data_IF_970240121188
#
_entry.id   IF_970240121188
#
_cell.length_a   1.000
_cell.length_b   1.000
_cell.length_c   1.000
_cell.angle_alpha   90.00
_cell.angle_beta   90.00
_cell.angle_gamma   90.00
#
_symmetry.space_group_name_H-M   'P 1'
#
loop_
_entity.id
_entity.type
_entity.pdbx_description
1 polymer ?
#
# COMPACT_ATOMS: atom_id res chain seq x y z
N UNK A 1 -30.71 -29.19 -0.92
CA UNK A 1 -30.01 -27.65 -1.40
C UNK A 1 -31.09 -26.65 -1.10
N UNK A 2 -32.05 -27.25 -1.37
CA UNK A 2 -32.58 -25.78 -1.22
C UNK A 2 -34.14 -25.20 0.31
N UNK A 3 -33.60 -26.38 0.76
CA UNK A 3 -34.06 -26.16 2.27
C UNK A 3 -32.79 -25.53 3.36
N UNK A 4 -31.21 -25.58 3.23
CA UNK A 4 -30.79 -24.77 3.76
C UNK A 4 -30.43 -23.03 3.45
N UNK A 5 -30.92 -22.92 2.00
CA UNK A 5 -31.22 -21.84 1.55
C UNK A 5 -32.08 -20.84 2.30
N UNK A 6 -33.57 -21.57 2.38
CA UNK A 6 -34.44 -20.93 2.74
C UNK A 6 -34.36 -20.28 4.55
N UNK A 7 -33.65 -21.55 5.04
CA UNK A 7 -33.32 -20.53 6.29
C UNK A 7 -32.25 -19.58 6.80
N UNK A 8 -30.74 -19.38 6.00
CA UNK A 8 -30.07 -18.43 5.65
C UNK A 8 -31.21 -17.42 5.31
N UNK A 9 -31.73 -17.16 4.58
CA UNK A 9 -32.79 -15.95 4.45
C UNK A 9 -33.70 -15.19 5.50
N UNK A 10 -34.13 -16.42 6.49
CA UNK A 10 -35.16 -16.05 7.29
C UNK A 10 -34.44 -15.24 8.29
N UNK A 11 -33.12 -15.93 8.49
CA UNK A 11 -32.04 -15.57 9.64
C UNK A 11 -31.46 -14.21 9.40
N UNK A 12 -31.34 -13.77 8.07
CA UNK A 12 -31.27 -12.18 7.57
C UNK A 12 -31.77 -11.43 7.73
N UNK A 13 -33.06 -11.77 6.80
CA UNK A 13 -34.03 -10.83 7.18
C UNK A 13 -34.63 -10.41 8.29
N UNK A 14 -35.04 -11.19 9.52
CA UNK A 14 -34.76 -10.87 10.88
C UNK A 14 -34.23 -10.40 11.80
N UNK A 15 -32.32 -9.73 11.43
CA UNK A 15 -31.64 -9.59 11.24
C UNK A 15 -31.57 -8.03 10.88
N UNK A 16 -32.43 -7.92 10.03
CA UNK A 16 -32.58 -6.42 9.39
C UNK A 16 -33.55 -5.74 9.85
N UNK A 17 -34.52 -6.64 9.89
CA UNK A 17 -35.92 -6.30 11.01
C UNK A 17 -35.74 -5.37 12.40
N UNK A 18 -34.76 -6.44 13.03
CA UNK A 18 -34.19 -5.89 14.18
C UNK A 18 -33.22 -4.38 14.50
N UNK A 19 -31.91 -4.33 13.02
CA UNK A 19 -31.62 -3.32 13.16
C UNK A 19 -32.80 -1.79 12.66
N UNK A 20 -33.57 -2.11 11.78
CA UNK A 20 -34.26 -1.13 11.15
C UNK A 20 -35.67 -0.92 12.29
N UNK A 21 -35.89 -1.49 13.21
CA UNK A 21 -36.79 -1.25 14.38
C UNK A 21 -35.69 -0.23 15.42
N UNK A 22 -34.69 -0.63 15.44
CA UNK A 22 -33.71 -0.43 16.43
C UNK A 22 -33.18 1.11 16.11
N UNK A 23 -33.08 1.29 14.69
CA UNK A 23 -33.03 2.90 14.31
C UNK A 23 -33.57 3.67 14.21
N UNK A 24 -35.36 3.01 14.22
CA UNK A 24 -36.30 3.64 14.34
C UNK A 24 -36.84 4.43 15.75
N UNK A 25 -36.20 3.60 16.89
CA UNK A 25 -36.58 3.34 18.24
C UNK A 25 -35.49 5.39 18.53
N UNK A 26 -34.33 4.92 18.68
CA UNK A 26 -33.18 6.06 18.15
C UNK A 26 -33.37 7.13 17.79
N UNK A 27 -34.09 6.64 16.51
CA UNK A 27 -34.40 8.32 15.78
C UNK A 27 -35.81 8.98 16.61
N UNK A 28 -36.42 8.09 16.91
CA UNK A 28 -38.22 8.75 18.04
C UNK A 28 -37.22 8.72 19.11
N UNK A 29 -36.52 9.03 19.69
CA UNK A 29 -35.70 9.20 21.07
C UNK A 29 -35.07 10.73 20.53
N UNK A 30 -34.42 10.65 19.83
CA UNK A 30 -33.46 11.78 18.99
C UNK A 30 -34.46 12.81 18.66
N UNK A 31 -35.58 12.69 18.00
CA UNK A 31 -36.79 13.78 17.49
C UNK A 31 -37.30 13.76 18.76
N UNK A 32 -37.24 13.48 20.01
CA UNK A 32 -38.21 13.57 20.99
C UNK A 32 -37.13 14.74 21.92
N UNK A 33 -36.22 14.36 21.86
CA UNK A 33 -34.88 14.93 22.11
C UNK A 33 -34.71 16.22 22.06
N UNK A 34 -34.61 16.34 20.30
CA UNK A 34 -34.24 17.63 19.19
C UNK A 34 -35.82 18.43 20.00
N UNK A 35 -36.83 17.73 19.73
CA UNK A 35 -37.77 18.86 19.58
C UNK A 35 -38.50 19.36 21.23
N UNK A 36 -37.93 18.93 22.31
CA UNK A 36 -38.01 19.34 23.52
C UNK A 36 -36.67 20.20 23.54
N UNK A 37 -35.53 19.98 23.02
CA UNK A 37 -34.31 21.22 22.96
C UNK A 37 -34.68 22.27 21.61
N UNK A 38 -35.63 22.23 21.22
CA UNK A 38 -36.11 23.39 20.20
C UNK A 38 -36.72 24.17 20.70
N UNK A 39 -38.08 23.34 21.49
CA UNK A 39 -39.02 24.46 22.75
C UNK A 39 -38.25 24.80 23.88
N UNK A 40 -37.19 24.41 24.34
CA UNK A 40 -36.53 25.23 25.27
C UNK A 40 -35.70 26.27 24.76
N UNK A 41 -34.86 26.33 23.33
CA UNK A 41 -34.37 27.09 22.85
C UNK A 41 -34.80 28.12 22.38
N UNK A 42 -36.47 27.98 21.67
CA UNK A 42 -37.30 28.89 21.53
C UNK A 42 -38.27 29.93 22.36
N UNK A 43 -38.05 28.85 23.67
CA UNK A 43 -38.34 29.65 25.49
C UNK A 43 -37.18 30.54 25.91
N UNK A 44 -36.02 30.22 25.07
CA UNK A 44 -35.36 31.21 25.95
C UNK A 44 -35.49 32.72 24.65
N UNK A 45 -35.20 32.30 23.69
CA UNK A 45 -35.32 33.41 22.75
C UNK A 45 -36.25 34.29 22.74
N UNK A 46 -37.28 34.55 23.21
CA UNK A 46 -37.84 35.25 22.94
C UNK A 46 -38.60 36.31 24.69
N UNK A 47 -37.45 36.21 25.09
CA UNK A 47 -37.34 37.16 26.52
C UNK A 47 -36.16 38.45 25.97
N UNK A 48 -36.92 39.43 25.59
CA UNK A 48 -36.72 40.68 25.34
C UNK A 48 -37.05 40.48 23.75
N UNK A 49 -38.30 41.12 23.01
CA UNK A 49 -38.33 42.60 23.58
C UNK A 49 -40.18 42.94 23.46
N UNK A 50 -40.58 43.31 24.64
CA UNK A 50 -41.98 43.86 24.96
C UNK A 50 -41.97 45.11 23.60
N UNK A 51 -42.16 45.08 22.31
CA UNK A 51 -42.70 46.06 21.43
C UNK A 51 -43.78 46.29 21.75
N UNK A 52 -44.50 47.51 22.58
CA UNK A 52 -45.97 47.62 22.79
C UNK A 52 -46.19 48.15 20.91
N UNK A 53 -46.61 47.12 20.56
CA UNK A 53 -47.14 47.30 19.17
C UNK A 53 -48.86 47.20 18.69
N UNK A 54 -49.65 47.97 18.57
CA UNK A 54 -51.19 47.70 19.00
C UNK A 54 -51.69 47.33 17.33
N UNK A 55 -52.85 46.28 17.42
CA UNK A 55 -53.44 45.32 16.88
C UNK A 55 -53.79 46.13 15.46
N UNK A 56 -53.37 46.20 14.10
CA UNK A 56 -53.47 46.08 13.05
C UNK A 56 -54.63 45.01 12.92
N UNK A 57 -56.15 45.07 12.79
CA UNK A 57 -57.14 43.85 11.85
C UNK A 57 -56.83 43.73 10.68
N UNK A 58 -56.70 42.44 10.03
CA UNK A 58 -56.22 42.15 8.97
C UNK A 58 -57.57 40.96 8.71
N UNK A 59 -58.12 41.76 7.49
CA UNK A 59 -59.64 40.59 7.27
C UNK A 59 -59.14 39.63 6.16
N UNK A 60 -58.00 38.61 6.76
CA UNK A 60 -57.74 37.48 6.31
C UNK A 60 -57.59 36.49 7.64
N UNK A 61 -58.30 35.57 7.57
CA UNK A 61 -57.98 34.25 8.23
C UNK A 61 -57.97 34.11 10.02
N UNK A 62 -58.74 33.46 10.61
CA UNK A 62 -58.09 33.03 12.22
C UNK A 62 -57.37 32.22 12.06
N UNK A 63 -56.10 32.27 12.19
CA UNK A 63 -55.04 31.17 12.84
C UNK A 63 -55.35 31.22 14.10
N UNK A 64 -56.18 29.90 14.64
CA UNK A 64 -56.20 29.45 15.55
C UNK A 64 -54.86 29.35 16.61
N UNK A 65 -54.20 30.89 17.61
CA UNK A 65 -53.02 30.29 18.05
C UNK A 65 -52.91 29.37 19.04
N UNK A 66 -52.09 28.36 18.96
CA UNK A 66 -52.23 27.23 19.78
C UNK A 66 -52.41 27.14 21.54
N UNK A 67 -53.38 26.63 21.96
CA UNK A 67 -53.65 27.09 23.38
C UNK A 67 -52.29 27.01 24.17
N UNK A 68 -51.73 28.72 24.90
CA UNK A 68 -50.48 29.30 25.61
C UNK A 68 -50.82 28.36 27.17
N UNK A 69 -51.54 27.54 27.72
CA UNK A 69 -51.76 27.20 28.69
C UNK A 69 -50.66 25.50 28.27
N UNK A 70 -51.06 25.03 27.49
CA UNK A 70 -50.80 23.55 27.43
C UNK A 70 -48.92 23.62 26.69
N UNK A 71 -48.64 24.43 26.18
CA UNK A 71 -46.88 24.98 26.64
C UNK A 71 -46.52 25.34 28.03
N UNK A 72 -46.74 25.47 28.72
CA UNK A 72 -46.49 25.99 29.85
C UNK A 72 -46.76 24.98 30.59
N UNK A 73 -47.77 24.30 30.60
CA UNK A 73 -47.61 22.47 31.73
C UNK A 73 -46.53 21.75 31.20
N UNK A 74 -46.39 21.49 29.65
CA UNK A 74 -45.13 20.98 29.29
C UNK A 74 -43.70 21.14 29.60
N UNK A 75 -43.55 21.99 29.71
CA UNK A 75 -42.00 23.31 30.37
C UNK A 75 -41.77 23.22 31.71
N UNK A 76 -42.81 23.24 32.27
CA UNK A 76 -43.23 22.88 34.24
C UNK A 76 -42.74 21.27 34.34
N UNK A 77 -42.94 20.70 33.27
CA UNK A 77 -42.54 19.36 33.49
C UNK A 77 -41.30 19.11 33.24
N UNK A 78 -41.33 19.43 32.18
CA UNK A 78 -39.86 19.52 31.81
C UNK A 78 -38.60 19.74 32.74
N UNK A 79 -38.98 21.37 33.04
CA UNK A 79 -38.01 21.74 34.33
C UNK A 79 -38.37 21.12 35.77
N UNK A 80 -39.04 20.35 36.32
CA UNK A 80 -39.24 19.32 37.25
C UNK A 80 -37.99 18.15 37.10
N UNK A 81 -38.32 17.32 35.55
CA UNK A 81 -38.02 16.07 35.54
C UNK A 81 -36.16 16.54 35.03
N UNK A 82 -36.01 17.90 34.43
CA UNK A 82 -34.03 17.80 34.46
C UNK A 82 -34.00 18.24 35.98
N UNK A 83 -34.65 18.68 36.90
CA UNK A 83 -34.08 18.76 38.30
C UNK A 83 -34.18 17.35 39.51
N UNK A 84 -34.78 16.82 38.51
CA UNK A 84 -34.13 15.56 39.29
C UNK A 84 -32.86 14.69 39.21
N UNK A 85 -32.30 14.22 40.47
CA UNK A 85 -30.77 13.77 40.03
C UNK A 85 -31.25 12.50 39.58
N UNK A 86 -31.80 11.53 39.54
CA UNK A 86 -32.20 10.29 39.20
C UNK A 86 -32.21 9.91 37.43
N UNK A 87 -32.89 11.16 36.74
CA UNK A 87 -32.97 11.68 35.07
C UNK A 87 -31.78 11.85 34.79
N UNK A 88 -30.63 13.05 35.15
CA UNK A 88 -29.67 13.37 35.12
C UNK A 88 -28.70 12.06 34.77
N UNK A 89 -28.98 11.15 35.97
CA UNK A 89 -27.93 9.69 35.70
C UNK A 89 -28.36 9.09 34.57
N UNK A 90 -29.40 8.62 34.47
CA UNK A 90 -29.84 8.14 33.32
C UNK A 90 -29.10 8.39 32.17
N UNK A 91 -29.66 9.89 31.97
CA UNK A 91 -29.56 10.38 30.73
C UNK A 91 -27.82 10.70 30.29
N UNK A 92 -27.05 10.88 31.63
CA UNK A 92 -25.27 10.92 31.75
C UNK A 92 -25.06 9.49 31.12
N UNK A 93 -25.79 8.19 31.87
CA UNK A 93 -25.31 7.18 31.65
C UNK A 93 -25.44 6.78 29.86
N UNK A 94 -26.57 6.99 29.53
CA UNK A 94 -27.16 6.54 28.19
C UNK A 94 -26.39 7.57 26.63
N UNK A 95 -25.74 8.94 27.58
CA UNK A 95 -25.26 9.35 26.35
C UNK A 95 -23.61 9.15 26.67
N UNK A 96 -23.36 8.59 27.76
CA UNK A 96 -21.58 8.06 27.63
C UNK A 96 -21.51 7.00 27.26
N UNK A 97 -22.49 6.07 27.49
CA UNK A 97 -22.77 4.83 26.62
C UNK A 97 -22.24 4.74 24.90
N UNK A 98 -23.60 5.89 24.62
CA UNK A 98 -23.54 6.13 23.02
C UNK A 98 -22.46 6.88 22.45
N UNK A 99 -21.53 7.99 23.71
CA UNK A 99 -20.46 8.71 22.93
C UNK A 99 -19.17 7.51 22.95
N UNK A 100 -18.90 6.30 24.24
CA UNK A 100 -18.20 5.61 24.31
C UNK A 100 -18.19 4.27 22.89
N UNK A 101 -19.35 4.01 22.70
CA UNK A 101 -18.93 3.33 21.91
C UNK A 101 -19.39 4.14 20.73
N UNK A 102 -19.42 4.66 20.49
CA UNK A 102 -18.97 5.70 18.59
C UNK A 102 -17.47 6.26 19.03
N UNK A 103 -17.18 6.12 20.15
CA UNK A 103 -15.60 6.60 20.53
C UNK A 103 -14.66 5.21 20.40
N UNK A 104 -15.02 4.22 20.52
CA UNK A 104 -14.33 2.99 20.66
C UNK A 104 -14.55 2.27 18.84
N UNK A 105 -15.94 2.41 18.80
CA UNK A 105 -15.89 2.14 17.24
C UNK A 105 -14.96 2.79 16.16
N UNK A 106 -14.70 4.61 16.36
CA UNK A 106 -13.46 4.92 15.41
C UNK A 106 -12.47 4.85 16.08
N UNK A 107 -11.83 4.16 16.78
CA UNK A 107 -10.73 4.06 17.25
C UNK A 107 -10.43 2.71 16.52
N UNK A 108 -11.12 1.87 17.28
CA UNK A 108 -10.86 -0.03 16.36
C UNK A 108 -10.63 0.28 14.48
N UNK A 109 -11.61 1.27 14.05
CA UNK A 109 -11.67 1.48 12.52
C UNK A 109 -10.13 2.22 12.12
N UNK A 110 -9.65 3.21 13.21
CA UNK A 110 -8.29 3.76 12.78
C UNK A 110 -6.90 2.62 12.91
N UNK A 111 -7.51 1.56 13.75
CA UNK A 111 -6.39 0.54 14.24
C UNK A 111 -6.70 -0.35 13.15
N UNK A 112 -7.12 -1.18 12.85
CA UNK A 112 -7.44 -1.63 11.67
C UNK A 112 -6.78 -1.12 10.55
N UNK A 113 -7.34 0.29 10.45
CA UNK A 113 -6.59 0.90 8.78
C UNK A 113 -4.82 0.92 9.17
N UNK A 114 -4.28 0.74 10.22
CA UNK A 114 -3.11 0.93 10.65
C UNK A 114 -2.54 -0.49 10.74
N UNK A 115 -3.24 -1.58 10.96
CA UNK A 115 -2.71 -2.70 11.28
C UNK A 115 -2.59 -3.51 9.62
N UNK A 116 -3.60 -3.09 8.54
CA UNK A 116 -3.73 -2.99 7.48
C UNK A 116 -2.35 -2.36 6.53
N UNK A 117 -2.50 -1.43 6.92
CA UNK A 117 -1.35 -0.35 6.26
C UNK A 117 0.12 -1.37 6.70
N UNK A 118 0.68 -1.50 8.39
CA UNK A 118 1.46 -1.96 8.69
C UNK A 118 1.91 -3.47 7.51
N UNK A 119 0.70 -4.39 7.92
CA UNK A 119 0.75 -5.87 7.05
C UNK A 119 1.13 -5.40 5.55
N UNK A 120 0.70 -4.29 4.91
CA UNK A 120 0.72 -4.12 3.63
C UNK A 120 2.19 -3.90 3.02
N UNK A 121 2.54 -2.84 3.73
CA UNK A 121 4.34 -2.61 3.54
C UNK A 121 5.29 -3.63 4.23
N UNK A 122 4.97 -4.35 5.43
CA UNK A 122 5.84 -5.38 5.95
C UNK A 122 5.81 -6.61 4.72
N UNK A 123 4.33 -7.23 4.37
CA UNK A 123 4.34 -8.31 2.69
C UNK A 123 5.64 -7.36 1.89
N UNK A 124 5.39 -6.34 1.47
CA UNK A 124 6.02 -5.82 0.55
C UNK A 124 7.83 -5.61 0.86
N UNK A 125 8.53 -5.74 1.86
CA UNK A 125 9.37 -5.44 2.57
C UNK A 125 10.08 -7.16 2.07
N UNK A 126 9.34 -8.00 2.82
CA UNK A 126 9.97 -9.44 2.67
C UNK A 126 9.38 -9.61 1.02
N UNK A 127 8.66 -9.26 0.03
CA UNK A 127 9.12 -9.49 -1.01
C UNK A 127 10.61 -8.79 -1.98
N UNK A 128 10.97 -7.77 -1.32
CA UNK A 128 11.70 -6.98 -1.51
C UNK A 128 13.36 -7.59 -0.83
N UNK A 129 12.51 -7.92 0.17
CA UNK A 129 14.23 -9.13 0.75
C UNK A 129 14.34 -10.50 0.13
N UNK A 130 13.46 -10.83 -0.11
CA UNK A 130 13.03 -12.16 -0.66
C UNK A 130 13.61 -12.39 -2.27
N UNK A 131 13.49 -11.13 -3.02
CA UNK A 131 14.10 -10.85 -4.22
C UNK A 131 15.27 -10.98 -3.75
N UNK A 132 15.90 -10.00 -3.50
CA UNK A 132 17.34 -9.88 -2.98
C UNK A 132 17.92 -11.01 -2.58
N UNK A 133 17.14 -11.64 -1.54
CA UNK A 133 18.03 -12.64 -1.40
C UNK A 133 18.47 -13.69 -2.52
N UNK A 134 17.21 -14.13 -3.25
CA UNK A 134 17.52 -15.34 -4.68
C UNK A 134 18.12 -14.61 -5.38
N UNK A 135 18.39 -13.51 -5.45
CA UNK A 135 19.44 -12.99 -6.96
C UNK A 135 20.87 -12.64 -6.46
N UNK A 136 21.10 -12.49 -5.04
CA UNK A 136 22.41 -12.68 -4.55
C UNK A 136 22.87 -14.17 -4.57
N UNK A 137 21.90 -15.12 -4.30
CA UNK A 137 22.17 -16.94 -4.66
C UNK A 137 22.60 -16.68 -6.00
N UNK A 138 21.87 -16.24 -6.58
CA UNK A 138 22.05 -16.65 -7.80
C UNK A 138 23.27 -15.89 -8.67
N UNK A 139 23.63 -14.60 -8.27
CA UNK A 139 24.83 -13.84 -8.33
C UNK A 139 25.92 -14.77 -7.96
N UNK A 140 26.36 -15.35 -6.51
CA UNK A 140 27.18 -15.89 -6.01
C UNK A 140 27.76 -17.04 -6.72
N UNK A 141 26.37 -18.20 -7.02
CA UNK A 141 26.72 -19.19 -7.85
C UNK A 141 27.45 -19.31 -9.41
N UNK A 142 26.30 -18.12 -10.07
CA UNK A 142 26.65 -17.61 -11.40
C UNK A 142 28.06 -17.21 -11.43
N UNK A 143 28.82 -16.01 -10.43
CA UNK A 143 30.38 -15.83 -10.56
C UNK A 143 30.77 -17.33 -10.49
N UNK A 144 30.56 -18.22 -9.41
CA UNK A 144 31.58 -19.36 -9.11
C UNK A 144 31.44 -20.16 -10.63
N UNK A 145 30.75 -20.50 -11.32
CA UNK A 145 30.30 -21.03 -12.38
C UNK A 145 31.46 -20.54 -14.05
N UNK A 146 31.19 -18.96 -13.80
CA UNK A 146 31.71 -18.27 -14.88
C UNK A 146 33.16 -18.51 -14.63
N UNK A 147 33.65 -18.22 -13.08
CA UNK A 147 35.05 -18.52 -12.92
C UNK A 147 35.68 -20.10 -13.10
N UNK A 148 35.10 -21.15 -12.86
CA UNK A 148 35.63 -22.33 -13.27
C UNK A 148 35.75 -22.66 -14.54
N UNK A 149 34.96 -21.90 -15.62
CA UNK A 149 35.01 -22.09 -16.96
C UNK A 149 36.15 -20.93 -17.31
N UNK A 150 36.33 -19.78 -16.84
CA UNK A 150 37.41 -19.15 -17.36
C UNK A 150 39.08 -19.58 -16.98
N UNK A 151 38.89 -20.40 -15.71
CA UNK A 151 40.15 -21.28 -15.47
C UNK A 151 40.58 -22.88 -15.82
N UNK A 152 39.56 -22.57 -17.08
CA UNK A 152 39.60 -24.01 -17.76
C UNK A 152 39.50 -25.78 -16.49
N UNK A 153 38.54 -24.96 -15.74
CA UNK A 153 38.41 -26.01 -14.50
C UNK A 153 38.10 -27.79 -15.67
N UNK A 154 37.90 -28.44 -14.93
CA UNK A 154 37.35 -30.18 -15.23
C UNK A 154 36.18 -30.44 -15.25
N UNK A 155 35.75 -31.03 -16.17
CA UNK A 155 33.96 -31.49 -16.08
C UNK A 155 33.93 -31.68 -14.51
N UNK A 156 34.56 -32.23 -14.27
CA UNK A 156 33.96 -33.10 -12.51
C UNK A 156 33.71 -31.79 -12.17
N UNK A 157 34.48 -30.75 -12.05
CA UNK A 157 34.26 -29.26 -10.83
C UNK A 157 32.95 -28.53 -11.79
N UNK A 158 32.92 -28.78 -13.11
CA UNK A 158 31.91 -27.87 -13.72
C UNK A 158 30.78 -28.60 -13.50
N UNK A 159 30.21 -29.88 -13.60
CA UNK A 159 29.14 -30.56 -13.02
C UNK A 159 27.89 -30.02 -11.98
N UNK A 160 28.63 -30.25 -10.63
CA UNK A 160 28.15 -29.31 -9.71
C UNK A 160 28.20 -28.44 -9.83
N UNK A 161 29.07 -27.71 -9.91
CA UNK A 161 28.91 -25.60 -10.15
C UNK A 161 27.91 -25.32 -11.12
N UNK A 162 27.53 -26.34 -12.03
CA UNK A 162 26.49 -26.06 -13.39
C UNK A 162 25.26 -26.20 -12.47
N UNK A 163 24.60 -27.63 -11.68
CA UNK A 163 23.73 -28.11 -10.57
C UNK A 163 22.93 -26.80 -9.80
N UNK A 164 24.19 -26.19 -9.59
CA UNK A 164 23.88 -25.53 -8.64
C UNK A 164 23.66 -23.87 -8.92
N UNK A 165 24.15 -23.77 -9.72
CA UNK A 165 23.58 -22.35 -10.57
C UNK A 165 22.11 -22.85 -10.98
N UNK A 166 21.96 -23.49 -12.04
CA UNK A 166 20.54 -23.90 -12.14
C UNK A 166 19.56 -23.50 -11.29
N UNK A 167 19.60 -24.34 -9.73
CA UNK A 167 19.27 -24.53 -8.85
C UNK A 167 18.71 -23.09 -8.53
N UNK A 168 19.95 -22.41 -8.42
CA UNK A 168 19.49 -20.44 -8.05
C UNK A 168 18.98 -19.88 -9.07
N UNK A 169 19.10 -20.09 -10.50
CA UNK A 169 18.46 -19.47 -11.47
C UNK A 169 16.63 -19.82 -11.26
N UNK A 170 16.80 -21.19 -11.27
CA UNK A 170 15.05 -21.23 -11.02
C UNK A 170 14.85 -20.56 -10.18
N UNK A 171 15.16 -20.64 -8.78
CA UNK A 171 14.83 -20.05 -7.30
C UNK A 171 14.83 -18.52 -7.68
N UNK A 172 15.35 -17.83 -8.38
CA UNK A 172 15.72 -16.01 -8.97
C UNK A 172 14.27 -16.22 -9.54
N UNK A 173 13.73 -17.20 -11.03
CA UNK A 173 13.21 -16.90 -11.94
C UNK A 173 11.49 -16.82 -11.18
N UNK A 174 11.52 -17.58 -10.38
CA UNK A 174 9.97 -17.72 -9.32
C UNK A 174 10.02 -16.68 -8.63
N UNK A 175 11.13 -16.27 -7.44
CA UNK A 175 10.94 -15.06 -6.99
C UNK A 175 10.64 -13.89 -7.82
N UNK A 176 11.46 -13.22 -9.52
CA UNK A 176 10.81 -12.31 -9.91
C UNK A 176 9.55 -12.48 -10.24
N UNK A 177 8.46 -14.14 -10.30
CA UNK A 177 7.47 -13.86 -11.07
C UNK A 177 6.29 -13.88 -9.44
N UNK A 178 7.09 -14.15 -8.48
CA UNK A 178 5.87 -14.32 -7.09
C UNK A 178 5.72 -12.55 -6.55
N UNK A 179 7.19 -12.25 -6.35
CA UNK A 179 7.56 -10.93 -6.12
C UNK A 179 7.62 -9.72 -7.48
N UNK A 180 7.81 -9.94 -8.23
CA UNK A 180 7.74 -8.99 -9.00
C UNK A 180 6.35 -8.04 -9.47
N UNK A 181 5.38 -8.82 -9.24
CA UNK A 181 4.00 -8.53 -9.61
C UNK A 181 3.17 -7.71 -8.43
N UNK A 182 3.73 -8.33 -6.87
CA UNK A 182 3.58 -7.82 -6.01
C UNK A 182 4.55 -6.35 -5.71
N UNK A 183 5.54 -6.11 -6.05
CA UNK A 183 6.14 -4.88 -5.75
C UNK A 183 5.80 -3.92 -6.94
N UNK A 184 5.28 -4.21 -8.28
CA UNK A 184 4.74 -3.43 -9.25
C UNK A 184 3.09 -2.77 -9.00
N UNK A 185 2.56 -3.81 -8.07
CA UNK A 185 0.85 -2.90 -7.27
C UNK A 185 1.03 -2.23 -6.96
N UNK A 186 2.07 -2.11 -5.40
CA UNK A 186 2.58 -1.07 -4.82
C UNK A 186 3.34 -0.16 -5.07
N UNK A 187 3.86 -0.11 -6.24
CA UNK A 187 4.44 0.92 -6.81
C UNK A 187 4.00 1.44 -8.61
N UNK A 188 2.89 1.80 -8.56
CA UNK A 188 2.26 2.50 -9.77
C UNK A 188 3.23 3.45 -10.70
N UNK A 189 3.75 3.65 -11.83
CA UNK A 189 4.48 4.21 -12.43
C UNK A 189 3.74 5.94 -12.48
N UNK A 190 4.28 6.70 -11.93
CA UNK A 190 3.67 7.87 -12.21
C UNK A 190 4.06 8.56 -13.72
N UNK A 191 3.38 9.09 -13.94
CA UNK A 191 3.54 9.73 -15.62
C UNK A 191 4.74 9.91 -16.21
N UNK A 192 5.51 10.05 -15.60
CA UNK A 192 7.34 10.65 -16.05
C UNK A 192 8.04 9.85 -15.36
N UNK A 193 8.04 9.01 -14.34
CA UNK A 193 9.01 8.34 -13.96
C UNK A 193 9.33 7.09 -13.84
N UNK A 194 10.51 5.97 -13.69
CA UNK A 194 11.00 4.87 -13.54
C UNK A 194 9.78 4.04 -12.93
N UNK A 195 8.88 3.00 -13.69
CA UNK A 195 8.17 2.41 -13.04
C UNK A 195 8.78 0.86 -12.74
N UNK A 196 8.19 -0.08 -11.43
CA UNK A 196 8.96 -0.91 -10.69
C UNK A 196 8.77 -1.91 -12.04
N UNK A 197 8.14 -2.10 -12.80
CA UNK A 197 7.69 -3.01 -13.81
C UNK A 197 8.94 -2.74 -15.24
N UNK A 198 9.13 -1.54 -15.51
CA UNK A 198 9.91 -1.41 -16.66
C UNK A 198 11.13 -1.97 -15.36
N UNK A 199 11.74 -1.69 -14.53
CA UNK A 199 12.77 -1.97 -13.62
C UNK A 199 13.23 -3.73 -13.74
N UNK A 200 12.05 -4.75 -13.21
CA UNK A 200 11.59 -5.60 -12.85
C UNK A 200 11.69 -6.42 -14.82
N UNK A 201 11.36 -5.61 -15.55
CA UNK A 201 11.54 -6.02 -17.05
C UNK A 201 12.74 -6.79 -17.12
N UNK A 202 13.95 -5.27 -17.16
CA UNK A 202 14.56 -4.94 -16.91
C UNK A 202 15.70 -6.15 -16.76
N UNK A 203 15.56 -6.24 -15.04
CA UNK A 203 16.49 -7.50 -14.56
C UNK A 203 15.83 -8.86 -15.51
N UNK A 204 14.88 -9.11 -15.44
CA UNK A 204 14.81 -10.27 -16.05
C UNK A 204 15.38 -10.40 -17.39
N UNK A 205 15.14 -9.46 -18.60
CA UNK A 205 16.31 -9.07 -19.67
C UNK A 205 17.73 -9.33 -19.73
N UNK A 206 18.11 -8.71 -18.27
CA UNK A 206 19.63 -8.76 -18.24
C UNK A 206 20.12 -10.16 -17.26
N UNK A 207 19.19 -10.60 -16.54
CA UNK A 207 19.28 -12.31 -16.09
C UNK A 207 19.17 -13.41 -17.34
N UNK A 208 18.27 -12.90 -18.19
CA UNK A 208 17.95 -13.63 -19.29
C UNK A 208 19.41 -13.84 -20.08
N UNK A 209 19.84 -12.56 -20.46
CA UNK A 209 21.14 -12.91 -21.23
C UNK A 209 22.18 -13.02 -20.84
N UNK A 210 22.34 -13.04 -19.62
CA UNK A 210 23.78 -13.95 -18.44
C UNK A 210 23.89 -15.31 -18.50
N UNK A 211 21.86 -15.89 -18.58
CA UNK A 211 22.38 -17.41 -18.88
C UNK A 211 22.04 -17.55 -20.05
N UNK A 212 21.90 -17.06 -21.30
CA UNK A 212 22.16 -17.60 -22.52
C UNK A 212 23.59 -17.56 -22.89
N UNK A 213 23.94 -16.41 -22.21
CA UNK A 213 26.03 -16.06 -22.04
C UNK A 213 26.68 -17.27 -21.49
N UNK A 214 26.01 -17.40 -20.38
CA UNK A 214 26.80 -19.05 -19.44
C UNK A 214 26.64 -20.17 -20.33
N UNK A 215 24.93 -20.31 -21.27
CA UNK A 215 25.25 -21.92 -21.84
C UNK A 215 25.85 -21.62 -23.40
N UNK A 216 25.74 -20.27 -24.08
CA UNK A 216 26.47 -20.51 -25.18
C UNK A 216 27.74 -19.63 -25.65
N UNK A 217 27.92 -18.78 -24.72
CA UNK A 217 29.30 -17.89 -24.52
C UNK A 217 30.54 -18.62 -25.07
N UNK A 218 31.40 -18.05 -25.63
CA UNK A 218 32.66 -18.54 -25.92
C UNK A 218 33.58 -17.83 -24.83
N UNK A 219 34.59 -18.42 -24.56
CA UNK A 219 35.85 -18.37 -24.16
C UNK A 219 36.80 -17.34 -24.97
N UNK A 220 37.35 -15.93 -24.55
CA UNK A 220 37.98 -15.11 -25.35
C UNK A 220 39.03 -14.70 -23.98
N UNK A 221 40.58 -14.70 -25.20
CA UNK A 221 41.27 -14.60 -24.03
C UNK A 221 41.47 -12.72 -23.59
N UNK A 222 41.56 -12.95 -22.25
CA UNK A 222 41.75 -11.53 -21.55
C UNK A 222 42.52 -10.47 -21.53
N UNK A 223 42.53 -9.47 -22.10
CA UNK A 223 43.57 -8.11 -22.37
C UNK A 223 42.96 -7.08 -21.61
N UNK A 224 43.86 -6.71 -20.44
CA UNK A 224 44.95 -7.30 -20.31
C UNK A 224 44.86 -8.64 -19.37
N UNK A 225 45.55 -9.64 -19.45
CA UNK A 225 45.80 -10.36 -18.88
C UNK A 225 45.37 -10.65 -17.52
N UNK A 226 44.27 -11.38 -16.55
CA UNK A 226 44.28 -11.19 -14.98
C UNK A 226 45.16 -12.50 -14.59
N UNK A 227 45.84 -12.19 -13.92
CA UNK A 227 46.43 -13.88 -12.82
C UNK A 227 45.46 -14.96 -12.57
N UNK A 228 45.83 -15.90 -13.11
CA UNK A 228 44.90 -16.86 -12.87
C UNK A 228 43.42 -16.90 -13.80
N UNK A 229 42.65 -16.22 -14.33
CA UNK A 229 42.20 -15.96 -15.54
C UNK A 229 42.44 -15.65 -16.99
N UNK A 230 42.86 -16.44 -17.40
CA UNK A 230 43.29 -16.13 -18.77
C UNK A 230 42.53 -15.49 -20.01
N UNK A 231 41.04 -16.59 -19.58
CA UNK A 231 40.25 -16.50 -20.86
C UNK A 231 38.85 -15.21 -19.74
N UNK A 232 38.41 -14.93 -20.44
CA UNK A 232 36.35 -14.21 -20.26
C UNK A 232 35.80 -15.35 -20.88
N UNK A 233 34.34 -15.30 -20.20
CA UNK A 233 32.84 -15.68 -20.88
C UNK A 233 32.60 -14.42 -21.46
N UNK A 234 32.28 -14.28 -23.02
CA UNK A 234 32.28 -13.31 -23.87
C UNK A 234 30.69 -13.78 -24.40
N UNK A 235 29.90 -13.02 -24.83
CA UNK A 235 28.56 -13.37 -25.43
C UNK A 235 28.68 -12.07 -26.78
N UNK A 236 28.83 -12.81 -27.96
CA UNK A 236 28.33 -11.46 -28.78
C UNK A 236 26.75 -11.56 -28.84
N UNK A 237 26.33 -10.77 -28.46
CA UNK A 237 24.90 -9.91 -28.88
C UNK A 237 24.74 -9.61 -30.05
N UNK A 238 23.69 -10.46 -31.17
CA UNK A 238 23.35 -10.24 -32.13
C UNK A 238 23.17 -8.61 -32.81
N UNK A 239 22.95 -8.06 -31.57
CA UNK A 239 22.31 -7.01 -31.85
C UNK A 239 23.06 -5.62 -32.03
N UNK A 240 24.40 -5.96 -31.10
CA UNK A 240 25.54 -4.94 -30.98
C UNK A 240 26.24 -5.71 -30.78
N UNK A 241 27.76 -5.46 -31.67
CA UNK A 241 28.60 -5.64 -32.23
C UNK A 241 29.89 -5.75 -31.33
N UNK A 242 29.26 -5.52 -30.40
CA UNK A 242 30.51 -5.27 -28.87
C UNK A 242 30.43 -6.92 -28.00
N UNK A 243 31.86 -7.24 -28.16
CA UNK A 243 31.37 -8.11 -27.14
C UNK A 243 31.74 -7.81 -25.55
N UNK A 244 30.89 -8.73 -25.25
CA UNK A 244 30.46 -8.50 -23.58
C UNK A 244 30.16 -9.61 -22.61
N UNK A 245 31.34 -9.08 -21.59
CA UNK A 245 31.44 -10.37 -20.34
C UNK A 245 30.17 -10.37 -19.69
N UNK A 246 30.31 -11.95 -19.45
CA UNK A 246 29.39 -12.58 -18.36
C UNK A 246 29.13 -11.65 -16.89
N UNK A 247 30.42 -11.75 -16.73
CA UNK A 247 30.77 -11.22 -15.63
C UNK A 247 30.04 -9.86 -15.35
N UNK A 248 30.87 -8.75 -16.10
CA UNK A 248 30.32 -7.55 -15.93
C UNK A 248 29.11 -7.49 -16.24
N UNK A 249 28.40 -8.25 -16.96
CA UNK A 249 26.64 -7.75 -16.96
C UNK A 249 25.79 -8.21 -15.79
N UNK A 250 26.42 -9.30 -15.15
CA UNK A 250 25.87 -9.94 -13.82
C UNK A 250 26.22 -8.59 -12.99
N UNK A 251 27.43 -8.12 -12.52
CA UNK A 251 27.80 -7.30 -11.74
C UNK A 251 26.74 -5.95 -11.79
N UNK A 252 26.59 -5.37 -13.22
CA UNK A 252 25.80 -4.07 -13.57
C UNK A 252 24.65 -5.14 -12.99
N UNK A 253 23.91 -5.99 -13.67
CA UNK A 253 22.59 -6.41 -12.83
C UNK A 253 22.70 -6.38 -11.57
N UNK A 254 23.54 -6.61 -10.37
CA UNK A 254 23.98 -6.89 -9.25
C UNK A 254 23.73 -5.30 -8.06
N UNK A 255 24.40 -4.28 -9.16
CA UNK A 255 24.07 -3.15 -8.28
C UNK A 255 22.80 -2.64 -8.68
N UNK A 256 22.27 -2.54 -10.02
CA UNK A 256 20.71 -2.35 -10.52
C UNK A 256 20.16 -2.89 -9.15
N UNK A 257 20.28 -4.16 -8.85
CA UNK A 257 19.36 -4.58 -7.82
C UNK A 257 19.29 -4.02 -6.68
N UNK A 258 21.00 -3.85 -6.08
CA UNK A 258 20.95 -3.36 -4.87
C UNK A 258 20.62 -1.99 -4.83
N UNK A 259 20.22 -1.17 -5.86
CA UNK A 259 19.94 0.38 -5.88
C UNK A 259 18.64 0.13 -5.76
N UNK A 260 17.84 -0.40 -6.18
CA UNK A 260 16.16 -1.13 -6.84
C UNK A 260 15.74 -1.50 -5.33
N UNK A 261 16.50 -2.28 -4.50
CA UNK A 261 15.72 -2.33 -2.94
C UNK A 261 16.25 -1.25 -2.35
N UNK A 262 17.06 -0.95 -2.53
CA UNK A 262 17.52 -0.30 -1.16
C UNK A 262 16.00 1.71 -1.57
N UNK A 263 15.86 1.69 -2.71
CA UNK A 263 15.25 2.58 -3.16
C UNK A 263 13.28 2.34 -2.48
N UNK A 264 13.12 0.98 -3.12
CA UNK A 264 11.43 0.75 -2.97
C UNK A 264 11.34 -0.36 -1.78
N UNK A 265 12.42 -0.34 -0.71
CA UNK A 265 12.00 -1.11 0.26
C UNK A 265 11.86 0.30 1.37
N UNK A 266 10.25 -0.15 1.92
CA UNK A 266 9.70 1.31 2.81
C UNK A 266 10.77 1.59 4.22
N UNK A 267 10.65 2.23 4.68
CA UNK A 267 11.18 1.97 5.72
C UNK A 267 10.21 1.96 7.09
N UNK A 268 10.09 1.53 7.78
CA UNK A 268 8.85 1.03 9.18
C UNK A 268 8.83 2.01 9.59
N UNK A 269 9.95 3.65 10.07
CA UNK A 269 9.51 4.78 10.46
C UNK A 269 8.40 5.63 10.03
N UNK A 270 8.19 4.86 8.53
CA UNK A 270 7.53 5.94 7.61
C UNK A 270 6.18 5.51 7.10
N UNK A 271 5.81 4.82 8.05
CA UNK A 271 4.65 3.50 7.41
C UNK A 271 3.45 4.41 7.69
N UNK A 272 3.10 5.97 8.25
CA UNK A 272 2.23 6.47 8.97
C UNK A 272 2.21 7.38 8.81
N UNK A 273 3.66 8.09 8.20
CA UNK A 273 4.16 9.57 7.80
C UNK A 273 3.34 9.97 6.32
N UNK A 274 2.38 10.31 6.39
CA UNK A 274 2.21 10.77 4.76
C UNK A 274 3.29 11.90 4.39
N UNK A 275 4.35 12.26 4.51
CA UNK A 275 5.61 12.78 4.16
C UNK A 275 5.68 11.44 3.60
N UNK A 276 5.82 11.56 2.34
CA UNK A 276 6.70 11.02 1.00
C UNK A 276 7.33 10.82 0.66
N UNK A 277 8.18 9.84 1.38
CA UNK A 277 10.23 10.40 1.44
C UNK A 277 10.51 11.40 0.78
N UNK A 278 11.35 12.21 1.09
CA UNK A 278 11.25 13.63 1.06
C UNK A 278 11.94 13.68 -0.57
N UNK A 279 10.87 14.41 -1.45
CA UNK A 279 11.03 14.50 -2.68
C UNK A 279 12.62 14.37 -3.55
N UNK A 280 13.34 15.07 -2.42
CA UNK A 280 14.59 15.35 -3.31
C UNK A 280 15.07 13.77 -3.15
N UNK A 281 15.56 13.21 -1.79
CA UNK A 281 15.81 12.01 -2.04
C UNK A 281 15.35 10.96 -3.01
N UNK A 282 13.98 10.56 -2.78
CA UNK A 282 13.40 9.74 -4.26
C UNK A 282 13.69 10.53 -5.64
N UNK A 283 13.29 11.74 -5.82
CA UNK A 283 14.78 12.01 -6.95
C UNK A 283 15.64 11.79 -7.69
N UNK A 284 16.57 11.60 -6.12
CA UNK A 284 18.42 11.88 -6.56
C UNK A 284 18.20 10.29 -6.94
N UNK A 285 17.95 9.41 -5.84
CA UNK A 285 17.81 7.78 -5.93
C UNK A 285 17.14 7.11 -7.22
N UNK A 286 15.99 7.91 -7.51
CA UNK A 286 15.70 7.60 -8.85
C UNK A 286 15.95 7.93 -10.06
N UNK A 287 16.73 9.05 -10.03
CA UNK A 287 17.94 9.49 -11.20
C UNK A 287 19.22 8.26 -11.25
N UNK A 288 19.83 7.54 -10.17
CA UNK A 288 20.45 6.59 -10.27
C UNK A 288 19.99 5.02 -10.55
N UNK A 289 19.26 4.71 -10.24
CA UNK A 289 18.04 3.34 -10.06
C UNK A 289 17.75 3.76 -11.86
N UNK A 290 17.52 4.82 -12.67
CA UNK A 290 17.44 5.27 -14.08
C UNK A 290 18.70 5.14 -14.99
N UNK A 291 19.75 5.74 -14.26
CA UNK A 291 21.00 5.14 -14.83
C UNK A 291 21.77 3.76 -14.93
N UNK A 292 21.49 3.39 -13.50
CA UNK A 292 22.28 1.63 -13.71
C UNK A 292 21.61 0.46 -13.50
N UNK A 293 19.88 0.85 -13.65
CA UNK A 293 19.18 -0.32 -14.34
C UNK A 293 18.22 0.08 -15.67
N UNK A 294 19.31 1.30 -16.18
CA UNK A 294 18.60 1.31 -17.49
C UNK A 294 18.65 -0.20 -18.68
N UNK A 295 18.17 -0.43 -19.32
CA UNK A 295 18.22 -1.44 -19.91
C UNK A 295 19.05 -1.61 -20.88
N UNK A 296 19.47 -0.46 -21.68
CA UNK A 296 20.85 -0.36 -22.49
C UNK A 296 21.76 -0.31 -22.03
N UNK A 297 22.03 -0.36 -20.60
CA UNK A 297 23.65 -0.31 -19.92
C UNK A 297 23.16 -1.89 -19.74
N UNK A 298 22.19 -2.34 -19.07
CA UNK A 298 22.04 -3.48 -18.46
C UNK A 298 22.52 -5.03 -19.70
N UNK A 299 21.92 -4.55 -20.80
CA UNK A 299 22.56 -4.84 -22.45
C UNK A 299 23.82 -4.77 -22.82
N UNK A 300 24.79 -3.76 -21.99
CA UNK A 300 26.16 -3.99 -22.33
C UNK A 300 26.16 -2.74 -23.98
N UNK A 301 25.06 -1.99 -24.38
CA UNK A 301 25.05 -1.58 -25.45
C UNK A 301 25.91 0.16 -25.29
N UNK A 302 25.40 0.16 -23.82
CA UNK A 302 26.15 1.32 -23.48
C UNK A 302 26.93 1.39 -22.13
N UNK A 303 28.31 2.32 -22.06
CA UNK A 303 28.95 1.67 -21.06
C UNK A 303 28.98 2.52 -19.79
N UNK A 304 29.42 2.53 -18.90
CA UNK A 304 28.89 3.49 -17.59
C UNK A 304 28.99 4.93 -17.58
N UNK A 305 29.65 5.12 -18.43
CA UNK A 305 29.56 7.15 -18.68
C UNK A 305 28.23 7.32 -19.56
N UNK A 306 27.64 6.58 -19.77
CA UNK A 306 26.00 6.62 -20.99
C UNK A 306 26.78 6.17 -22.21
N UNK A 307 28.28 6.48 -22.62
CA UNK A 307 28.53 6.28 -24.10
C UNK A 307 28.29 5.12 -25.15
N UNK A 308 27.46 5.23 -25.90
CA UNK A 308 27.53 3.88 -26.96
C UNK A 308 28.84 3.02 -27.32
N UNK A 309 28.76 1.76 -26.53
CA UNK A 309 29.67 1.12 -27.26
C UNK A 309 30.08 0.43 -28.97
N UNK A 310 30.74 1.10 -29.70
CA UNK A 310 30.60 1.13 -31.29
C UNK A 310 31.72 -0.43 -31.08
#
# INVERSE_FOLDING_TARGET
>A
MTSQLLETLKATLALQWRVIAWWAAIGLIVWVVVDLFRDYLKGGTERRVLSIRWRTLTRKGFVIAPDPKAGRRRRRLADRLSKHPAVLLILGFLLSGVVGTWVTHLLDQQQRERDATVKSMDDLRASMDDLSAAFSDYFYRSIALINLRESGATQAQLSPALAEYEAAHYKWEQRLTVDGPNIQERYPAPENDVSAAVIIGSLKAASGFVDDCIERGTLRQRTPPVRGKAHKVVCTDTSVSAEISASDRLVATGVCIGLFTMMMRPDPKNDFTGTRVSDSVRKSTGKQVRHYCDVRRLLGVVDASGSERH
#
